data_IF_896844081232
#
_entry.id   IF_896844081232
#
_cell.length_a   1.000
_cell.length_b   1.000
_cell.length_c   1.000
_cell.angle_alpha   90.00
_cell.angle_beta   90.00
_cell.angle_gamma   90.00
#
_symmetry.space_group_name_H-M   'P 1'
#
loop_
_entity.id
_entity.type
_entity.pdbx_description
1 polymer ?
#
# COMPACT_ATOMS: atom_id res chain seq x y z
N UNK A 1 -38.22 9.67 -21.49
CA UNK A 1 -37.81 8.61 -20.76
C UNK A 1 -38.69 9.09 -19.46
N UNK A 2 -39.02 7.76 -18.53
CA UNK A 2 -39.80 8.58 -17.26
C UNK A 2 -38.93 9.16 -16.22
N UNK A 3 -39.33 9.43 -15.27
CA UNK A 3 -38.55 9.60 -13.80
C UNK A 3 -37.61 8.57 -13.63
N UNK A 4 -38.50 7.12 -13.21
CA UNK A 4 -38.00 6.37 -12.62
C UNK A 4 -37.09 5.38 -13.62
N UNK A 5 -37.33 5.68 -14.78
CA UNK A 5 -36.03 4.92 -15.79
C UNK A 5 -34.88 5.50 -15.67
N UNK A 6 -34.96 7.10 -15.15
CA UNK A 6 -33.48 8.13 -15.18
C UNK A 6 -32.57 7.41 -13.75
N UNK A 7 -33.54 7.43 -12.58
CA UNK A 7 -33.36 6.74 -11.27
C UNK A 7 -32.70 5.04 -11.03
N UNK A 8 -33.68 4.34 -12.13
CA UNK A 8 -32.94 3.01 -11.91
C UNK A 8 -31.58 2.73 -12.60
N UNK A 9 -31.26 3.93 -13.90
CA UNK A 9 -30.05 3.87 -14.45
C UNK A 9 -29.15 4.22 -14.01
N UNK A 10 -29.31 5.42 -12.74
CA UNK A 10 -28.29 6.00 -11.83
C UNK A 10 -27.86 5.05 -10.66
N UNK A 11 -28.55 4.31 -10.44
CA UNK A 11 -28.38 3.21 -9.18
C UNK A 11 -27.65 2.16 -9.66
N UNK A 12 -27.84 1.88 -11.03
CA UNK A 12 -27.40 0.40 -12.14
C UNK A 12 -25.73 1.51 -11.61
N UNK A 13 -25.77 2.31 -12.42
CA UNK A 13 -23.87 3.40 -12.22
C UNK A 13 -23.24 3.26 -11.06
N UNK A 14 -23.96 3.80 -10.10
CA UNK A 14 -23.25 3.76 -8.98
C UNK A 14 -23.17 2.16 -8.47
N UNK A 15 -23.94 1.51 -8.35
CA UNK A 15 -23.84 -0.23 -8.10
C UNK A 15 -22.72 -0.92 -8.66
N UNK A 16 -22.24 -0.77 -10.02
CA UNK A 16 -20.98 -0.78 -10.75
C UNK A 16 -19.67 -0.23 -10.71
N UNK A 17 -19.94 1.06 -9.88
CA UNK A 17 -19.19 1.95 -9.48
C UNK A 17 -18.27 1.33 -8.25
N UNK A 18 -19.40 1.17 -7.28
CA UNK A 18 -19.62 0.71 -5.71
C UNK A 18 -18.53 -0.53 -5.97
N UNK A 19 -19.09 -1.60 -6.92
CA UNK A 19 -18.35 -3.21 -6.93
C UNK A 19 -17.44 -3.26 -7.43
N UNK A 20 -16.79 -2.05 -8.64
CA UNK A 20 -15.59 -1.91 -8.98
C UNK A 20 -14.44 -1.37 -7.96
N UNK A 21 -15.43 -0.14 -6.92
CA UNK A 21 -13.71 0.19 -5.87
C UNK A 21 -13.75 -1.35 -5.04
N UNK A 22 -14.76 -2.26 -4.96
CA UNK A 22 -14.23 -3.47 -3.95
C UNK A 22 -13.76 -4.26 -4.45
N UNK A 23 -13.13 -4.36 -5.86
CA UNK A 23 -12.59 -5.28 -6.49
C UNK A 23 -11.06 -4.57 -6.31
N UNK A 24 -11.53 -2.87 -6.69
CA UNK A 24 -9.62 -2.72 -6.46
C UNK A 24 -9.32 -2.69 -5.45
N UNK A 25 -9.80 -2.25 -4.22
CA UNK A 25 -9.63 -2.50 -2.66
C UNK A 25 -8.50 -4.09 -2.61
N UNK A 26 -9.78 -5.08 -2.60
CA UNK A 26 -8.89 -6.37 -2.84
C UNK A 26 -7.89 -6.78 -3.54
N UNK A 27 -7.81 -6.09 -4.45
CA UNK A 27 -6.21 -6.11 -5.26
C UNK A 27 -5.55 -5.46 -4.60
N UNK A 28 -5.37 -4.29 -3.92
CA UNK A 28 -4.45 -3.37 -3.68
C UNK A 28 -4.21 -4.09 -2.53
N UNK A 29 -4.80 -4.13 -1.85
CA UNK A 29 -4.89 -4.76 -0.05
C UNK A 29 -4.07 -6.45 -0.54
N UNK A 30 -4.37 -6.86 -1.40
CA UNK A 30 -2.55 -7.96 -2.28
C UNK A 30 -1.35 -7.27 -2.24
N UNK A 31 -1.58 -6.17 -3.07
CA UNK A 31 -0.33 -5.75 -3.19
C UNK A 31 0.27 -5.11 -1.59
N UNK A 32 -0.45 -4.54 -0.88
CA UNK A 32 0.12 -4.41 0.24
C UNK A 32 0.48 -5.29 1.17
N UNK A 33 -0.28 -6.84 1.59
CA UNK A 33 0.31 -7.82 1.90
C UNK A 33 1.85 -8.54 1.52
N UNK A 34 2.31 -7.93 0.09
CA UNK A 34 2.89 -8.21 -0.49
C UNK A 34 4.29 -7.45 -0.01
N UNK A 35 3.94 -6.21 -0.32
CA UNK A 35 4.61 -5.28 -0.35
C UNK A 35 5.07 -5.11 1.26
N UNK A 36 4.62 -5.94 2.65
CA UNK A 36 4.67 -5.60 3.55
C UNK A 36 5.60 -7.20 4.59
N UNK A 37 5.14 -7.59 3.46
CA UNK A 37 6.49 -9.14 4.07
C UNK A 37 7.68 -8.77 3.38
N UNK A 38 8.34 -7.92 1.95
CA UNK A 38 8.92 -7.49 0.94
C UNK A 38 9.67 -6.41 2.24
N UNK A 39 9.12 -4.98 2.87
CA UNK A 39 9.56 -4.62 3.75
C UNK A 39 10.23 -5.25 4.63
N UNK A 40 9.59 -6.28 5.25
CA UNK A 40 10.09 -7.28 6.74
C UNK A 40 11.58 -7.62 6.09
N UNK A 41 11.62 -8.14 5.02
CA UNK A 41 12.86 -8.97 4.56
C UNK A 41 13.79 -7.48 4.61
N UNK A 42 13.42 -6.81 3.88
CA UNK A 42 14.62 -5.19 3.84
C UNK A 42 15.05 -5.26 5.14
N UNK A 43 13.83 -4.70 6.18
CA UNK A 43 14.74 -4.69 7.24
C UNK A 43 15.51 -5.37 8.06
N UNK A 44 15.39 -7.06 7.99
CA UNK A 44 15.65 -7.95 8.65
C UNK A 44 17.20 -7.85 8.03
N UNK A 45 18.03 -7.61 6.53
CA UNK A 45 18.35 -7.57 5.77
C UNK A 45 19.96 -6.05 5.80
N UNK A 46 18.86 -5.02 6.16
CA UNK A 46 19.25 -3.77 6.98
C UNK A 46 20.16 -4.08 8.31
N UNK A 47 19.20 -4.58 9.45
CA UNK A 47 19.99 -5.03 10.54
C UNK A 47 21.32 -5.58 10.35
N UNK A 48 21.47 -6.86 9.50
CA UNK A 48 22.42 -7.41 9.20
C UNK A 48 23.38 -6.72 8.57
N UNK A 49 22.94 -6.20 7.75
CA UNK A 49 24.47 -5.24 6.99
C UNK A 49 25.04 -4.59 8.31
N UNK A 50 24.21 -3.68 8.78
CA UNK A 50 24.56 -2.63 10.20
C UNK A 50 25.32 -3.64 11.01
N UNK A 51 24.43 -4.52 11.71
CA UNK A 51 25.79 -5.45 12.61
C UNK A 51 27.21 -5.68 11.53
N UNK A 52 26.87 -5.74 10.62
CA UNK A 52 28.50 -6.33 9.74
C UNK A 52 29.33 -4.76 10.23
N UNK A 53 28.90 -3.59 9.60
CA UNK A 53 29.28 -2.12 9.76
C UNK A 53 29.94 -2.01 11.21
N UNK A 54 29.02 -2.59 12.55
CA UNK A 54 29.37 -2.16 13.77
C UNK A 54 30.76 -2.90 14.01
N UNK A 55 30.67 -4.37 13.28
CA UNK A 55 32.18 -5.04 13.52
C UNK A 55 33.16 -4.48 12.95
N UNK A 56 33.03 -3.67 11.65
CA UNK A 56 34.48 -2.99 11.07
C UNK A 56 34.53 -1.85 11.61
N UNK A 57 33.36 -0.99 12.82
CA UNK A 57 34.27 -0.20 13.18
C UNK A 57 34.92 -0.22 14.56
N UNK A 58 34.25 -1.69 15.19
CA UNK A 58 35.14 -2.12 16.26
C UNK A 58 36.39 -2.68 15.69
N UNK A 59 37.00 -2.97 14.89
CA UNK A 59 38.58 -3.62 14.14
C UNK A 59 38.87 -2.86 13.24
N UNK A 60 38.42 -1.73 12.87
CA UNK A 60 38.92 -0.89 12.14
C UNK A 60 40.21 -0.46 11.56
N UNK A 61 41.04 -0.32 12.62
CA UNK A 61 42.79 -0.73 12.40
C UNK A 61 43.37 -1.57 11.55
N UNK A 62 42.39 -3.04 12.14
CA UNK A 62 42.91 -4.25 10.98
C UNK A 62 42.09 -4.88 9.98
N UNK A 63 40.94 -4.26 9.60
CA UNK A 63 40.12 -4.45 8.51
C UNK A 63 40.50 -3.96 7.18
N UNK A 64 40.83 -4.75 6.23
CA UNK A 64 41.08 -4.17 4.69
C UNK A 64 40.42 -3.23 3.93
N UNK A 65 40.67 -1.79 3.78
CA UNK A 65 40.32 -1.14 3.10
C UNK A 65 38.95 -1.57 1.74
N UNK A 66 39.30 -2.18 1.34
CA UNK A 66 38.41 -3.14 0.53
C UNK A 66 36.68 -3.31 1.19
N UNK A 67 37.29 -3.76 2.28
CA UNK A 67 36.10 -4.62 3.08
C UNK A 67 35.43 -3.79 3.77
N UNK A 68 35.64 -2.54 4.28
CA UNK A 68 35.10 -1.42 4.56
C UNK A 68 34.52 -0.69 3.68
N UNK A 69 34.68 -0.65 2.48
CA UNK A 69 34.43 -0.05 1.23
C UNK A 69 32.77 -0.68 0.77
N UNK A 70 32.99 -1.98 0.62
CA UNK A 70 32.11 -3.15 0.34
C UNK A 70 30.92 -3.37 1.32
N UNK A 71 31.38 -3.38 2.50
CA UNK A 71 30.19 -3.37 3.96
C UNK A 71 29.37 -1.92 3.44
N UNK A 72 30.02 -0.80 3.92
CA UNK A 72 29.56 0.83 3.60
C UNK A 72 28.64 1.01 2.21
N UNK A 73 29.38 0.22 1.07
CA UNK A 73 28.27 0.40 -0.11
C UNK A 73 27.08 -0.42 -0.03
N UNK A 74 27.42 -2.05 0.78
CA UNK A 74 26.16 -2.66 0.70
C UNK A 74 25.01 -1.86 1.82
N UNK A 75 25.59 -1.29 3.14
CA UNK A 75 24.89 -0.42 4.16
C UNK A 75 23.66 0.52 2.95
N UNK A 76 24.28 1.25 2.77
CA UNK A 76 23.57 2.37 1.70
C UNK A 76 22.24 1.83 0.85
N UNK A 77 22.81 0.59 -0.05
CA UNK A 77 21.80 0.16 -1.33
C UNK A 77 21.15 -0.50 -0.25
N UNK A 78 21.24 -1.37 1.37
CA UNK A 78 20.28 -2.16 1.85
C UNK A 78 19.02 -0.79 2.67
N UNK A 79 19.58 0.25 3.31
CA UNK A 79 19.11 1.35 3.63
C UNK A 79 17.88 2.36 2.40
N UNK A 80 18.72 2.74 1.37
CA UNK A 80 18.10 3.06 0.27
C UNK A 80 16.67 2.37 -0.44
N UNK A 81 16.71 0.62 -0.38
CA UNK A 81 16.00 0.06 -0.82
C UNK A 81 14.91 0.20 0.33
N UNK A 82 15.16 -0.51 1.52
CA UNK A 82 14.30 -0.32 2.55
C UNK A 82 13.60 0.55 2.90
N UNK A 83 14.41 2.34 2.79
CA UNK A 83 13.15 3.80 2.84
C UNK A 83 12.31 3.49 1.53
N UNK A 84 12.45 3.03 0.19
CA UNK A 84 11.99 3.31 -1.03
C UNK A 84 10.72 2.03 -0.71
N UNK A 85 11.20 1.07 -0.76
CA UNK A 85 10.04 -0.10 -0.36
C UNK A 85 9.19 0.54 0.82
N UNK A 86 9.18 1.10 2.01
CA UNK A 86 8.78 1.58 3.39
C UNK A 86 7.19 2.95 2.53
N UNK A 87 8.04 4.18 1.53
CA UNK A 87 7.38 4.99 0.95
C UNK A 87 6.36 4.45 0.00
N UNK A 88 6.89 3.51 -0.62
CA UNK A 88 5.55 2.17 -1.72
C UNK A 88 4.44 1.79 -0.58
N UNK A 89 5.18 1.20 0.02
CA UNK A 89 3.82 0.31 1.21
C UNK A 89 3.04 1.62 1.47
N UNK A 90 3.28 2.61 2.17
CA UNK A 90 2.58 4.09 2.80
C UNK A 90 1.90 4.20 1.93
N UNK A 91 2.23 4.63 0.68
CA UNK A 91 1.76 4.86 -0.30
C UNK A 91 0.09 4.01 -1.06
N UNK A 92 0.48 2.48 -0.75
CA UNK A 92 -0.28 1.47 -1.03
C UNK A 92 -2.00 1.10 0.01
N UNK A 93 -1.15 1.75 1.01
CA UNK A 93 -1.92 2.13 2.77
C UNK A 93 -2.69 3.47 2.21
N UNK A 94 -2.15 4.41 2.27
CA UNK A 94 -3.01 5.75 1.65
C UNK A 94 -4.09 5.45 0.52
N UNK A 95 -3.75 4.73 -0.79
CA UNK A 95 -4.86 4.29 -1.63
C UNK A 95 -5.49 3.13 -1.75
N UNK A 96 -5.33 2.27 -0.29
CA UNK A 96 -6.55 1.56 0.20
C UNK A 96 -7.39 2.30 1.27
N UNK A 97 -7.16 3.26 1.90
CA UNK A 97 -7.94 4.19 2.89
C UNK A 97 -9.11 4.95 1.85
N UNK A 98 -8.61 5.77 1.38
CA UNK A 98 -9.18 6.46 -0.05
C UNK A 98 -10.16 5.73 -0.85
N UNK A 99 -9.74 4.14 -1.17
CA UNK A 99 -10.93 3.62 -1.55
C UNK A 99 -11.49 2.69 -0.73
N UNK A 100 -11.68 2.57 0.68
CA UNK A 100 -12.53 2.43 1.67
C UNK A 100 -13.88 3.41 1.70
N UNK A 101 -12.85 4.83 1.78
CA UNK A 101 -14.09 5.93 2.76
C UNK A 101 -14.58 6.54 1.07
N UNK A 102 -14.32 6.00 -0.11
CA UNK A 102 -15.31 6.00 -1.56
C UNK A 102 -16.34 4.77 -1.31
N UNK A 103 -15.68 3.83 -1.54
CA UNK A 103 -17.06 2.64 -0.99
C UNK A 103 -17.56 3.20 -0.17
N UNK A 104 -17.57 3.86 1.22
CA UNK A 104 -18.67 4.04 2.42
C UNK A 104 -19.30 4.73 1.59
N UNK A 105 -19.26 5.75 0.89
CA UNK A 105 -19.85 7.21 0.81
C UNK A 105 -20.92 6.71 -0.39
N UNK A 106 -20.59 5.99 -1.55
CA UNK A 106 -20.83 5.30 -2.68
C UNK A 106 -21.99 4.11 -1.74
N UNK A 107 -21.37 3.14 -0.70
CA UNK A 107 -22.81 2.54 -0.48
C UNK A 107 -24.05 3.64 0.69
N UNK A 108 -23.09 4.02 1.34
CA UNK A 108 -24.69 5.22 1.54
C UNK A 108 -25.60 5.61 0.41
N UNK A 109 -25.21 5.89 -0.55
CA UNK A 109 -25.67 6.82 -1.71
C UNK A 109 -26.79 6.06 -2.53
N UNK A 110 -26.34 4.79 -2.56
CA UNK A 110 -27.30 3.09 -3.26
C UNK A 110 -28.07 2.95 -2.23
N UNK A 111 -28.00 2.86 -0.67
CA UNK A 111 -28.78 2.49 0.35
C UNK A 111 -29.85 3.77 0.42
N UNK A 112 -29.56 5.14 -0.28
CA UNK A 112 -30.15 6.06 0.50
C UNK A 112 -31.50 6.48 -0.80
N UNK A 113 -30.50 6.37 -1.95
CA UNK A 113 -31.26 5.80 -3.33
C UNK A 113 -32.25 5.06 -3.13
N UNK A 114 -31.81 3.90 -3.31
CA UNK A 114 -32.65 2.48 -2.91
C UNK A 114 -34.04 2.86 -2.23
N UNK A 115 -33.55 3.06 -0.75
CA UNK A 115 -35.05 3.68 -0.17
C UNK A 115 -35.82 4.65 -0.69
N UNK A 116 -35.31 5.61 -1.01
CA UNK A 116 -36.61 6.86 -1.41
C UNK A 116 -37.59 5.73 -2.68
N UNK A 117 -37.71 4.98 -2.95
CA UNK A 117 -37.95 4.40 -4.48
C UNK A 117 -38.68 3.44 -3.35
N UNK A 118 -38.88 3.21 -2.19
CA UNK A 118 -39.79 2.29 -1.73
C UNK A 118 -41.01 3.16 -1.09
N UNK A 119 -41.23 4.16 -1.26
CA UNK A 119 -42.49 5.34 -0.96
C UNK A 119 -42.84 5.88 -1.47
N UNK A 120 -42.71 5.56 -2.69
CA UNK A 120 -43.86 6.02 -4.32
C UNK A 120 -44.89 5.27 -4.69
#
# INVERSE_FOLDING_TARGET
MSAQSLRDELIAEIQAEYDGIKMRMKENQALVDQSQVEVQRLQERNVSVNARMRRIEDAFDTVPRQDIRVTYEDAIDAKSRLLTMRAQLEKLQEGQQQLDQSSQILGRLLEKLKSAGNFG
#
